data_IF_068367738119
#
_entry.id   IF_068367738119
#
_cell.length_a   1.000
_cell.length_b   1.000
_cell.length_c   1.000
_cell.angle_alpha   90.00
_cell.angle_beta   90.00
_cell.angle_gamma   90.00
#
_symmetry.space_group_name_H-M   'P 1'
#
loop_
_entity.id
_entity.type
_entity.pdbx_description
1 polymer ?
#
# COMPACT_ATOMS: atom_id res chain seq x y z
N UNK A 1 1.47 -14.26 3.70
CA UNK A 1 -0.04 -14.75 3.62
C UNK A 1 -1.24 -14.62 2.91
N UNK A 2 -1.25 -15.22 2.32
CA UNK A 2 -2.71 -15.34 1.47
C UNK A 2 -4.16 -14.42 1.42
N UNK A 3 -4.14 -13.88 0.80
CA UNK A 3 -4.89 -12.83 0.88
C UNK A 3 -6.76 -13.73 1.15
N UNK A 4 -6.83 -14.39 0.34
CA UNK A 4 -7.89 -15.51 0.59
C UNK A 4 -8.72 -15.57 2.03
N UNK A 5 -7.40 -16.55 2.35
CA UNK A 5 -7.14 -16.52 3.81
C UNK A 5 -7.93 -15.43 5.18
N UNK A 6 -7.57 -14.10 4.64
CA UNK A 6 -7.79 -13.49 5.56
C UNK A 6 -9.17 -12.63 5.34
N UNK A 7 -10.10 -13.00 4.45
CA UNK A 7 -11.32 -13.43 3.98
C UNK A 7 -12.46 -13.78 4.37
N UNK A 8 -11.50 -15.33 4.23
CA UNK A 8 -12.39 -16.15 5.29
C UNK A 8 -12.31 -16.29 6.89
N UNK A 9 -10.98 -15.68 7.45
CA UNK A 9 -11.10 -15.75 8.82
C UNK A 9 -11.47 -14.43 9.49
N UNK A 10 -11.40 -13.46 8.79
CA UNK A 10 -11.28 -12.53 9.71
C UNK A 10 -13.17 -11.62 9.27
N UNK A 11 -13.60 -11.41 10.34
CA UNK A 11 -14.75 -10.96 10.31
C UNK A 11 -16.08 -11.21 9.66
N UNK A 12 -16.61 -12.04 9.42
CA UNK A 12 -17.90 -12.31 8.43
C UNK A 12 -18.89 -11.17 8.17
N UNK A 13 -18.73 -10.54 9.55
CA UNK A 13 -19.93 -9.72 9.66
C UNK A 13 -19.61 -7.94 9.37
N UNK A 14 -18.10 -8.23 9.03
CA UNK A 14 -17.43 -6.79 8.30
C UNK A 14 -18.79 -6.18 6.86
N UNK A 15 -18.38 -5.10 7.35
CA UNK A 15 -19.21 -4.39 6.02
C UNK A 15 -19.06 -4.49 4.38
N UNK A 16 -17.68 -4.94 4.03
CA UNK A 16 -16.52 -5.22 3.28
C UNK A 16 -15.44 -5.64 3.17
N UNK A 17 -14.55 -6.18 2.31
CA UNK A 17 -13.28 -6.82 2.04
C UNK A 17 -12.67 -5.68 2.30
N UNK A 18 -12.57 -4.65 2.17
CA UNK A 18 -11.83 -3.50 2.81
C UNK A 18 -11.89 -3.62 4.01
N UNK A 19 -12.54 -3.82 5.21
CA UNK A 19 -12.48 -3.57 6.18
C UNK A 19 -12.56 -5.07 7.31
N UNK A 20 -12.54 -6.13 6.29
CA UNK A 20 -12.13 -7.35 6.72
C UNK A 20 -10.39 -7.19 6.86
N UNK A 21 -9.63 -7.00 5.76
CA UNK A 21 -8.14 -6.58 5.68
C UNK A 21 -7.68 -5.72 6.69
N UNK A 22 -7.96 -4.67 6.90
CA UNK A 22 -8.26 -3.74 8.14
C UNK A 22 -8.25 -4.38 9.46
N UNK A 23 -8.91 -5.28 9.90
CA UNK A 23 -9.22 -5.71 10.58
C UNK A 23 -8.27 -7.23 10.76
N UNK A 24 -7.60 -7.76 10.11
CA UNK A 24 -6.42 -8.35 9.81
C UNK A 24 -5.39 -7.14 10.20
N UNK A 25 -5.09 -6.09 9.52
CA UNK A 25 -3.71 -5.62 9.80
C UNK A 25 -3.73 -5.16 11.30
N UNK A 26 -4.77 -4.28 11.79
CA UNK A 26 -5.21 -4.18 13.57
C UNK A 26 -4.77 -5.39 14.10
N UNK A 27 -5.17 -6.48 14.08
CA UNK A 27 -4.78 -8.13 14.82
C UNK A 27 -3.77 -8.01 14.67
N UNK A 28 -3.11 -8.46 13.44
CA UNK A 28 -1.21 -8.37 13.53
C UNK A 28 -0.40 -7.44 14.15
N UNK A 29 -0.84 -6.07 14.01
CA UNK A 29 -0.44 -4.95 14.70
C UNK A 29 -0.41 -5.17 16.25
N UNK A 30 -1.78 -5.31 16.82
CA UNK A 30 -1.25 -5.62 18.07
C UNK A 30 -0.81 -7.29 18.61
N UNK A 31 -0.72 -8.17 17.94
CA UNK A 31 -0.08 -9.39 18.42
C UNK A 31 0.63 -9.66 17.60
N UNK A 32 1.07 -9.33 16.47
CA UNK A 32 2.90 -9.80 15.94
C UNK A 32 4.03 -8.76 16.74
N UNK A 33 5.08 -9.78 17.11
CA UNK A 33 5.82 -8.83 17.56
C UNK A 33 7.26 -8.68 16.20
N UNK A 34 7.58 -7.52 16.39
CA UNK A 34 9.13 -6.98 15.84
C UNK A 34 9.81 -6.48 16.17
N UNK A 35 11.12 -7.05 16.77
CA UNK A 35 12.41 -6.57 17.70
C UNK A 35 12.98 -5.51 17.09
N UNK A 36 13.01 -5.42 15.55
CA UNK A 36 13.52 -4.84 14.95
C UNK A 36 13.19 -3.21 14.66
N UNK A 37 11.92 -3.27 15.44
CA UNK A 37 10.75 -2.17 15.22
C UNK A 37 11.07 -1.25 16.74
N UNK A 38 11.00 -0.17 16.96
CA UNK A 38 11.37 0.23 18.44
C UNK A 38 10.27 0.68 19.19
N UNK A 39 8.53 0.40 18.74
CA UNK A 39 7.29 -0.19 19.27
C UNK A 39 7.29 -1.41 19.31
N UNK A 40 7.87 -2.50 18.70
CA UNK A 40 7.66 -3.97 18.88
C UNK A 40 6.88 -4.56 17.97
N UNK A 41 6.22 -3.57 17.63
CA UNK A 41 5.04 -3.69 15.91
C UNK A 41 6.01 -4.24 14.69
N UNK A 42 5.04 -5.06 13.93
CA UNK A 42 5.35 -4.93 12.46
C UNK A 42 5.26 -3.28 12.16
N UNK A 43 6.12 -3.23 11.09
CA UNK A 43 5.92 -1.73 10.67
C UNK A 43 6.17 -1.36 8.83
N UNK A 44 5.98 -2.88 7.98
CA UNK A 44 5.96 -2.45 6.84
C UNK A 44 4.76 -3.65 6.36
N UNK A 45 3.92 -3.37 5.24
CA UNK A 45 3.15 -4.08 4.86
C UNK A 45 3.28 -4.17 3.21
N UNK A 46 3.13 -4.60 2.73
CA UNK A 46 3.44 -5.25 0.94
C UNK A 46 2.31 -5.84 0.58
N UNK A 47 1.02 -4.59 -0.25
CA UNK A 47 0.17 -5.86 -0.55
C UNK A 47 0.32 -5.74 -2.69
N UNK A 48 -0.11 -7.22 -3.04
CA UNK A 48 0.44 -7.60 -3.90
C UNK A 48 -0.82 -7.95 -4.19
N UNK A 49 -1.02 -7.72 -5.60
CA UNK A 49 -2.43 -7.59 -6.57
C UNK A 49 -3.14 -5.77 -6.82
N UNK A 50 -4.13 -6.17 -7.92
CA UNK A 50 -5.02 -4.74 -8.02
C UNK A 50 -5.86 -5.00 -7.37
N UNK A 51 -7.25 -3.75 -7.59
CA UNK A 51 -8.00 -3.79 -6.66
C UNK A 51 -9.25 -4.55 -6.74
N UNK A 52 -9.64 -5.32 -7.52
CA UNK A 52 -9.96 -6.15 -7.99
C UNK A 52 -9.85 -7.70 -6.98
N UNK A 53 -8.66 -7.83 -6.42
CA UNK A 53 -8.03 -8.94 -5.65
C UNK A 53 -7.94 -8.58 -4.41
N UNK A 54 -6.85 -7.35 -4.29
CA UNK A 54 -6.81 -7.04 -2.62
C UNK A 54 -7.61 -5.43 -2.92
N UNK A 55 -8.40 -5.20 -1.75
CA UNK A 55 -9.49 -3.78 -1.99
C UNK A 55 -8.73 -2.44 -2.02
N UNK A 56 -9.33 -1.56 -2.85
CA UNK A 56 -8.95 0.25 -2.28
C UNK A 56 -10.04 0.53 -1.43
N UNK A 57 -10.17 1.34 -0.37
CA UNK A 57 -11.47 1.69 0.20
C UNK A 57 -11.53 2.71 -0.48
N UNK A 58 -12.65 3.25 -1.10
CA UNK A 58 -13.26 4.42 -1.61
C UNK A 58 -13.75 5.25 -0.62
N UNK A 59 -13.53 7.09 -0.56
CA UNK A 59 -14.10 7.53 0.59
C UNK A 59 -13.89 9.11 -0.56
N UNK A 60 -15.02 9.62 0.25
CA UNK A 60 -14.93 11.21 -0.27
C UNK A 60 -14.82 12.09 0.52
N UNK A 61 -14.10 13.16 -0.31
CA UNK A 61 -13.77 14.64 -0.27
C UNK A 61 -14.57 15.38 -0.51
N UNK A 62 -15.32 15.89 0.28
CA UNK A 62 -16.44 17.06 -0.42
C UNK A 62 -17.29 16.15 -1.38
N UNK A 63 -16.99 16.56 -2.80
CA UNK A 63 -17.72 16.22 -4.01
C UNK A 63 -16.93 15.20 -4.59
N UNK A 64 -15.84 14.71 -4.48
CA UNK A 64 -14.90 13.87 -5.18
C UNK A 64 -14.80 12.39 -4.52
N UNK A 65 -15.05 11.98 -5.25
CA UNK A 65 -14.84 10.31 -4.76
C UNK A 65 -13.29 10.24 -5.33
N UNK A 66 -12.96 9.79 -4.50
CA UNK A 66 -10.97 8.71 -4.22
C UNK A 66 -10.74 7.69 -3.25
N UNK A 67 -9.55 6.88 -4.17
CA UNK A 67 -9.22 5.71 -3.80
C UNK A 67 -7.98 6.14 -2.45
N UNK A 68 -8.54 5.76 -1.36
CA UNK A 68 -7.29 5.97 -0.72
C UNK A 68 -6.85 5.38 0.32
N UNK A 69 -5.44 4.62 0.28
CA UNK A 69 -4.88 3.26 1.06
C UNK A 69 -4.37 4.06 2.92
N UNK A 70 -4.81 5.24 3.46
CA UNK A 70 -4.58 5.29 4.26
C UNK A 70 -5.47 4.70 5.63
N UNK A 71 -6.92 4.09 5.23
CA UNK A 71 -7.74 3.64 5.93
C UNK A 71 -7.10 2.07 6.27
N UNK A 72 -6.06 1.45 5.39
CA UNK A 72 -5.31 0.47 6.11
C UNK A 72 -4.21 0.52 6.54
N UNK A 73 -3.81 1.62 6.76
CA UNK A 73 -2.34 1.93 7.51
C UNK A 73 -2.28 2.86 9.29
N UNK A 74 -3.71 3.62 8.97
CA UNK A 74 -4.07 3.98 9.80
C UNK A 74 -5.22 3.76 11.31
N UNK A 75 -4.78 2.68 12.04
CA UNK A 75 -5.42 2.24 13.26
C UNK A 75 -5.93 2.75 14.15
N UNK A 76 -5.51 3.83 14.86
CA UNK A 76 -5.69 4.82 15.67
C UNK A 76 -6.97 5.83 15.50
N UNK A 77 -7.06 6.88 16.24
CA UNK A 77 -8.04 7.82 15.87
C UNK A 77 -7.19 9.41 15.84
N UNK A 78 -5.81 8.95 15.65
CA UNK A 78 -5.19 10.01 15.17
C UNK A 78 -5.05 10.53 14.22
N UNK A 79 -3.81 11.32 13.42
CA UNK A 79 -3.58 11.93 11.84
C UNK A 79 -2.32 11.42 11.87
N UNK A 80 -2.22 10.09 12.46
CA UNK A 80 -0.44 9.10 12.10
C UNK A 80 -0.84 7.89 11.51
N UNK A 81 -0.15 7.24 10.45
CA UNK A 81 -0.09 5.84 10.06
C UNK A 81 1.13 5.10 11.21
N UNK A 82 0.31 4.17 11.31
CA UNK A 82 1.07 3.11 12.32
C UNK A 82 1.95 2.16 11.32
N UNK A 83 1.98 1.46 10.26
CA UNK A 83 2.73 1.14 9.41
C UNK A 83 2.70 2.19 8.37
N UNK A 84 4.03 1.79 7.25
CA UNK A 84 4.38 1.77 5.76
C UNK A 84 3.48 0.90 5.11
N UNK A 85 2.84 1.56 4.19
CA UNK A 85 2.18 0.71 3.44
C UNK A 85 2.70 0.90 1.74
N UNK A 86 2.98 -0.29 1.03
CA UNK A 86 3.25 -0.50 -0.31
C UNK A 86 2.36 -1.31 -1.32
N UNK A 87 1.73 -1.12 -2.11
CA UNK A 87 1.58 -1.97 -3.35
C UNK A 87 2.17 -2.00 -4.30
N UNK A 88 2.19 -3.67 -4.66
CA UNK A 88 2.60 -3.63 -6.12
C UNK A 88 1.35 -4.45 -7.23
N UNK A 89 0.69 -3.07 -7.57
CA UNK A 89 -0.45 -3.48 -8.76
C UNK A 89 -0.44 -4.36 -9.66
N UNK A 90 -1.12 -5.79 -9.50
CA UNK A 90 -0.63 -6.44 -10.36
C UNK A 90 -1.89 -7.70 -10.97
N UNK A 91 -2.42 -7.71 -12.24
CA UNK A 91 -3.14 -8.45 -12.37
C UNK A 91 -3.15 -10.30 -11.88
N UNK A 92 -3.80 -11.12 -10.90
CA UNK A 92 -3.16 -12.38 -11.30
C UNK A 92 -3.32 -13.18 -12.75
N UNK A 93 -3.94 -12.28 -13.75
CA UNK A 93 -3.52 -12.80 -15.39
C UNK A 93 -2.53 -12.70 -15.95
N UNK A 94 -1.06 -11.35 -15.14
CA UNK A 94 -0.59 -11.33 -15.80
C UNK A 94 1.33 -11.19 -14.89
N UNK A 95 1.31 -12.59 -14.54
CA UNK A 95 2.07 -13.03 -13.89
C UNK A 95 3.91 -12.19 -13.91
N UNK A 96 3.84 -11.70 -15.18
CA UNK A 96 4.82 -11.42 -15.58
C UNK A 96 4.82 -9.77 -15.17
N UNK A 97 4.06 -9.32 -14.84
CA UNK A 97 4.03 -7.70 -14.00
C UNK A 97 5.03 -7.78 -13.16
N UNK A 98 4.22 -9.04 -12.22
CA UNK A 98 4.90 -9.04 -10.50
C UNK A 98 6.62 -9.71 -10.83
N UNK A 99 6.94 -10.08 -11.33
CA UNK A 99 8.34 -10.61 -11.95
C UNK A 99 8.74 -9.26 -12.41
N UNK A 100 8.68 -8.75 -13.51
CA UNK A 100 9.34 -7.26 -13.63
C UNK A 100 9.30 -6.37 -12.78
N UNK A 101 8.41 -6.26 -11.88
CA UNK A 101 8.38 -5.44 -10.57
C UNK A 101 9.62 -5.61 -9.58
N UNK A 102 9.02 -7.21 -9.09
CA UNK A 102 9.77 -7.88 -7.89
C UNK A 102 11.80 -7.37 -8.21
N UNK A 103 11.69 -7.67 -9.85
CA UNK A 103 13.41 -7.98 -10.29
C UNK A 103 14.09 -6.77 -10.55
N UNK A 104 13.10 -5.56 -10.71
CA UNK A 104 13.88 -4.40 -10.71
C UNK A 104 14.44 -3.74 -9.16
N UNK A 105 13.35 -4.32 -8.71
CA UNK A 105 13.35 -4.40 -6.98
C UNK A 105 14.66 -4.38 -6.44
N UNK A 106 14.51 -5.59 -6.54
CA UNK A 106 15.78 -7.08 -6.08
C UNK A 106 17.22 -6.47 -6.87
N UNK A 107 17.50 -5.78 -8.04
CA UNK A 107 17.87 -5.70 -8.71
C UNK A 107 18.79 -4.11 -8.32
N UNK A 108 17.55 -2.85 -8.06
CA UNK A 108 17.89 -2.05 -7.42
C UNK A 108 18.81 -2.04 -5.91
N UNK A 109 18.09 -2.79 -5.25
CA UNK A 109 18.26 -2.93 -3.82
C UNK A 109 19.89 -3.62 -3.25
N UNK A 110 20.32 -4.85 -4.34
CA UNK A 110 20.87 -5.99 -4.57
C UNK A 110 22.66 -5.48 -5.01
N UNK A 111 22.13 -5.23 -6.25
CA UNK A 111 23.25 -5.12 -7.77
C UNK A 111 23.08 -3.56 -8.37
N UNK A 112 22.55 -2.47 -7.91
CA UNK A 112 22.44 -1.28 -9.06
C UNK A 112 23.43 -1.31 -9.79
N UNK A 113 22.84 -1.14 -11.01
CA UNK A 113 23.86 -0.18 -11.97
C UNK A 113 24.06 0.95 -11.59
N UNK A 114 25.84 1.57 -11.44
CA UNK A 114 26.59 2.55 -11.07
C UNK A 114 26.60 3.14 -11.84
N UNK A 115 26.39 4.39 -11.90
CA UNK A 115 26.11 5.60 -12.70
C UNK A 115 25.78 7.18 -12.38
N UNK A 116 25.75 7.72 -13.08
CA UNK A 116 25.65 9.64 -12.47
C UNK A 116 23.90 9.56 -12.95
N UNK A 117 23.26 8.36 -13.46
CA UNK A 117 21.78 8.59 -13.79
C UNK A 117 21.27 8.65 -12.00
N UNK A 118 21.66 8.28 -10.90
CA UNK A 118 21.32 8.12 -9.87
C UNK A 118 21.38 9.53 -9.03
N UNK A 119 22.03 10.64 -9.58
CA UNK A 119 22.51 11.88 -8.96
C UNK A 119 21.11 12.74 -9.95
N UNK A 120 20.45 12.46 -10.95
CA UNK A 120 19.72 13.11 -11.48
C UNK A 120 18.21 13.30 -11.37
N UNK A 121 17.68 14.79 -10.71
CA UNK A 121 16.24 14.96 -10.54
C UNK A 121 15.40 15.32 -11.88
N UNK A 122 14.38 14.68 -12.54
CA UNK A 122 13.81 15.22 -12.95
C UNK A 122 12.28 15.78 -12.47
N UNK A 123 12.23 17.02 -12.15
CA UNK A 123 11.19 17.90 -11.98
C UNK A 123 10.32 18.80 -13.40
N UNK A 124 9.25 18.48 -12.67
CA UNK A 124 7.92 18.45 -13.86
C UNK A 124 7.03 19.96 -13.62
N UNK A 125 7.30 20.52 -13.69
CA UNK A 125 5.71 21.41 -13.49
C UNK A 125 4.59 21.66 -14.39
N UNK A 126 3.53 21.22 -14.29
CA UNK A 126 2.09 21.76 -15.27
C UNK A 126 2.04 23.42 -15.14
N UNK A 127 1.44 23.60 -16.59
CA UNK A 127 0.13 24.71 -16.62
C UNK A 127 -0.62 25.05 -15.54
N UNK A 128 -0.71 25.86 -14.89
CA UNK A 128 -1.49 26.12 -14.22
C UNK A 128 -3.07 26.96 -15.43
N UNK A 129 -4.42 26.75 -15.23
CA UNK A 129 -5.62 27.66 -15.87
C UNK A 129 -5.27 28.89 -15.12
N UNK A 130 -4.92 30.01 -15.91
CA UNK A 130 -4.71 31.24 -14.95
C UNK A 130 -5.93 31.90 -16.23
N UNK A 131 -7.06 32.38 -15.11
CA UNK A 131 -8.29 33.34 -15.56
C UNK A 131 -7.37 34.36 -15.74
N UNK A 132 -7.86 35.39 -17.11
CA UNK A 132 -7.42 36.09 -17.79
C UNK A 132 -8.22 37.76 -16.99
N UNK A 133 -7.70 38.09 -16.39
CA UNK A 133 -7.81 39.66 -15.55
C UNK A 133 -8.79 39.98 -16.52
#
# INVERSE_FOLDING_TARGET
MNIQDIYEQFDSLAPDSAAQLRDFLVYAYNNWYASSMPDNHFAYCLFIGDWDYVPTKLSLAGEWLGAIEGYFRNFGSGFGDEIMLGRWPVKDTVVQDLVTIAQKTINYEQSPTLGNWRRRGLLIAGGDWVYPD
#
